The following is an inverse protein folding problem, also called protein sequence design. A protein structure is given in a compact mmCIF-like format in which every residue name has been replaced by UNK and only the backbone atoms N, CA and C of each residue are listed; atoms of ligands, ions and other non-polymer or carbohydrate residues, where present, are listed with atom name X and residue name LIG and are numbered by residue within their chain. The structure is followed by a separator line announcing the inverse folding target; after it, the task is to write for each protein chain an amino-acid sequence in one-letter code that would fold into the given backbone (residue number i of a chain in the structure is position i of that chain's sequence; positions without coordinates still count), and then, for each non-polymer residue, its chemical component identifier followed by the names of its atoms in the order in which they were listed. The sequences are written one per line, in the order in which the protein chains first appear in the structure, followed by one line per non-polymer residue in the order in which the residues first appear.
data_IF_713894383272
#
_entry.id   IF_713894383272
#
_cell.length_a   1.000
_cell.length_b   1.000
_cell.length_c   1.000
_cell.angle_alpha   90.00
_cell.angle_beta   90.00
_cell.angle_gamma   90.00
#
_symmetry.space_group_name_H-M   'P 1'
#
loop_
_entity.id
_entity.type
_entity.pdbx_description
1 polymer ?
#
# COMPACT_ATOMS: atom_id res chain seq x y z
N UNK A 1 31.76 -11.55 39.26
CA UNK A 1 30.51 -11.99 39.67
C UNK A 1 29.82 -13.01 38.63
N UNK A 2 29.19 -13.92 39.95
CA UNK A 2 28.17 -14.76 39.11
C UNK A 2 26.82 -14.29 38.78
N UNK A 3 26.83 -14.70 37.22
CA UNK A 3 25.34 -14.70 36.60
C UNK A 3 24.53 -15.28 36.93
N UNK A 4 23.47 -14.69 37.15
CA UNK A 4 22.19 -15.53 38.12
C UNK A 4 21.13 -15.17 36.57
N UNK A 5 21.03 -16.81 36.15
CA UNK A 5 20.11 -17.06 35.73
C UNK A 5 18.26 -17.40 36.24
N UNK A 6 17.45 -16.50 36.26
CA UNK A 6 15.95 -17.25 36.56
C UNK A 6 15.19 -17.67 35.03
N UNK A 7 15.43 -18.84 34.87
CA UNK A 7 14.60 -19.11 34.14
C UNK A 7 14.08 -20.34 35.08
N UNK A 8 13.22 -19.78 36.41
CA UNK A 8 12.62 -20.90 37.13
C UNK A 8 11.71 -19.86 37.93
N UNK A 9 10.46 -19.48 37.79
CA UNK A 9 9.32 -19.82 38.84
C UNK A 9 7.73 -19.45 37.98
N UNK A 10 7.34 -20.63 37.21
CA UNK A 10 5.48 -21.11 37.45
C UNK A 10 5.21 -20.80 38.53
N UNK A 11 3.74 -19.70 38.42
CA UNK A 11 2.47 -19.84 38.98
C UNK A 11 1.60 -19.03 38.47
N UNK A 12 0.84 -19.62 37.15
CA UNK A 12 -0.18 -19.78 37.73
C UNK A 12 -0.99 -18.84 37.87
N UNK A 13 -2.43 -17.71 37.59
CA UNK A 13 -3.59 -17.06 38.18
C UNK A 13 -3.93 -16.32 37.12
N UNK A 14 -5.30 -16.84 36.64
CA UNK A 14 -5.94 -15.94 36.42
C UNK A 14 -6.78 -15.10 37.38
N UNK A 15 -6.66 -13.14 36.61
CA UNK A 15 -7.82 -12.87 37.87
C UNK A 15 -7.49 -11.36 38.17
N UNK A 16 -8.06 -10.67 37.42
CA UNK A 16 -9.07 -9.12 37.74
C UNK A 16 -8.19 -8.00 37.52
N UNK A 17 -8.04 -6.77 36.59
CA UNK A 17 -8.18 -5.47 36.58
C UNK A 17 -7.58 -4.78 37.29
N UNK A 18 -6.58 -3.78 36.28
CA UNK A 18 -6.49 -2.23 36.89
C UNK A 18 -6.19 -1.57 35.47
N UNK A 19 -7.10 -0.81 35.54
CA UNK A 19 -7.03 0.49 34.72
C UNK A 19 -5.71 1.34 34.08
N UNK A 20 -5.60 1.04 32.64
CA UNK A 20 -4.75 1.58 31.69
C UNK A 20 -5.48 2.17 30.69
N UNK A 21 -5.45 3.97 30.36
CA UNK A 21 -6.14 4.05 29.40
C UNK A 21 -4.83 5.41 28.21
N UNK A 22 -4.78 5.69 26.95
CA UNK A 22 -4.05 4.96 25.93
C UNK A 22 -2.95 4.93 25.48
N UNK A 23 -1.65 4.76 25.67
CA UNK A 23 -0.39 4.44 24.68
C UNK A 23 -0.38 4.14 23.56
N UNK A 24 -1.34 4.29 22.95
CA UNK A 24 -1.71 3.60 21.09
C UNK A 24 -0.32 4.83 20.47
N UNK A 25 0.69 3.76 20.07
CA UNK A 25 1.87 4.19 19.37
C UNK A 25 1.34 4.35 17.82
N UNK A 26 0.76 5.40 17.29
CA UNK A 26 0.11 5.86 15.93
C UNK A 26 1.69 6.25 15.30
N UNK A 27 1.80 4.10 14.57
CA UNK A 27 2.32 4.73 13.44
C UNK A 27 1.68 5.68 12.52
N UNK A 28 2.13 6.86 13.08
CA UNK A 28 1.49 7.66 11.67
C UNK A 28 2.26 7.60 10.47
N UNK A 29 1.74 7.16 9.68
CA UNK A 29 1.64 7.23 8.32
C UNK A 29 1.73 8.39 7.52
N UNK A 30 3.52 8.70 7.36
CA UNK A 30 4.01 9.57 6.99
C UNK A 30 3.51 9.50 5.24
N UNK A 31 2.61 9.69 4.97
CA UNK A 31 2.16 10.32 3.55
C UNK A 31 2.46 11.75 3.66
N UNK A 32 4.16 11.92 4.25
CA UNK A 32 4.53 13.59 4.07
C UNK A 32 4.13 14.05 2.65
N UNK A 33 3.16 15.03 2.74
CA UNK A 33 2.46 16.00 1.40
C UNK A 33 3.43 16.09 0.77
N UNK A 34 3.30 15.62 -0.86
CA UNK A 34 4.03 15.87 -2.11
C UNK A 34 4.45 17.36 -1.93
N UNK A 35 4.07 18.62 -0.97
CA UNK A 35 4.56 19.74 -1.01
C UNK A 35 5.79 20.64 -0.94
N UNK A 36 6.49 19.61 -0.49
CA UNK A 36 7.76 19.58 -1.02
C UNK A 36 8.16 20.14 -1.99
N UNK A 37 8.24 20.56 -2.82
CA UNK A 37 8.64 21.07 -4.34
C UNK A 37 10.18 20.37 -4.53
N UNK A 38 9.80 19.68 -5.22
CA UNK A 38 11.24 18.76 -5.92
C UNK A 38 12.40 19.72 -6.45
N UNK A 39 13.52 19.41 -5.28
CA UNK A 39 14.86 19.65 -5.58
C UNK A 39 15.23 19.54 -7.12
N UNK A 40 15.74 20.54 -7.76
CA UNK A 40 16.64 20.08 -9.09
C UNK A 40 17.20 19.23 -9.35
N UNK A 41 18.01 18.26 -8.42
CA UNK A 41 18.79 16.85 -8.29
C UNK A 41 17.67 16.05 -8.21
N UNK A 42 16.68 16.33 -8.21
CA UNK A 42 15.49 15.20 -7.86
C UNK A 42 14.48 15.13 -9.38
N UNK A 43 14.86 16.33 -10.18
CA UNK A 43 14.36 16.23 -11.79
C UNK A 43 14.81 15.52 -12.37
N UNK A 44 13.38 14.73 -13.22
CA UNK A 44 13.84 13.45 -14.13
C UNK A 44 13.57 14.27 -15.45
N UNK A 45 14.45 14.39 -16.64
CA UNK A 45 14.40 14.67 -17.51
C UNK A 45 13.27 13.40 -18.92
N UNK A 46 12.13 13.43 -19.01
CA UNK A 46 11.28 12.72 -20.03
C UNK A 46 11.83 13.08 -21.33
N UNK A 47 11.92 12.04 -22.27
CA UNK A 47 12.00 12.24 -23.66
C UNK A 47 11.06 13.05 -24.04
N UNK A 48 10.94 13.75 -24.91
CA UNK A 48 9.77 14.51 -26.07
C UNK A 48 8.67 13.70 -26.37
N UNK A 49 8.95 11.87 -26.90
CA UNK A 49 8.26 10.84 -27.22
C UNK A 49 7.81 10.90 -26.18
N UNK A 50 7.69 10.77 -24.77
CA UNK A 50 7.34 9.61 -23.81
C UNK A 50 6.46 10.98 -23.14
N UNK A 51 6.73 12.59 -23.35
CA UNK A 51 5.87 13.32 -22.98
C UNK A 51 4.80 13.04 -24.25
N UNK A 52 4.82 13.70 -25.15
CA UNK A 52 3.86 13.11 -26.46
C UNK A 52 2.78 12.02 -25.79
N UNK A 53 3.72 10.91 -25.90
CA UNK A 53 2.27 9.93 -25.84
C UNK A 53 1.60 10.04 -24.13
N UNK A 54 2.43 10.38 -23.02
CA UNK A 54 1.72 11.08 -21.94
C UNK A 54 0.53 11.78 -22.53
N UNK A 55 0.67 13.21 -22.99
CA UNK A 55 -0.13 13.96 -23.13
C UNK A 55 -1.59 13.43 -23.95
N UNK A 56 -1.41 12.37 -25.05
CA UNK A 56 -2.62 11.51 -25.55
C UNK A 56 -3.40 10.85 -24.21
N UNK A 57 -2.77 10.12 -23.22
CA UNK A 57 -3.09 9.56 -22.26
C UNK A 57 -3.56 10.29 -21.15
N UNK A 58 -5.03 10.06 -21.65
CA UNK A 58 -6.32 11.38 -20.15
C UNK A 58 -5.67 10.50 -19.74
N UNK A 59 -5.34 11.52 -18.20
CA UNK A 59 -5.45 11.34 -16.64
C UNK A 59 -7.09 11.09 -16.45
N UNK A 60 -7.02 9.31 -16.79
CA UNK A 60 -8.36 8.68 -16.20
C UNK A 60 -8.34 8.03 -15.27
N UNK A 61 -7.79 9.01 -14.04
CA UNK A 61 -8.28 8.88 -12.64
C UNK A 61 -9.77 9.37 -12.69
N UNK A 62 -10.46 8.18 -12.07
CA UNK A 62 -11.72 8.52 -11.83
C UNK A 62 -12.06 8.05 -10.29
N UNK A 63 -11.97 9.23 -9.78
CA UNK A 63 -12.31 9.49 -8.31
C UNK A 63 -13.68 9.00 -7.39
N UNK A 64 -14.68 8.40 -8.40
CA UNK A 64 -15.92 8.28 -8.35
C UNK A 64 -15.86 6.43 -8.27
N UNK A 65 -15.66 6.11 -9.37
CA UNK A 65 -14.81 4.70 -9.70
C UNK A 65 -14.29 3.93 -8.48
N UNK A 66 -13.37 4.70 -7.93
CA UNK A 66 -12.27 4.51 -7.11
C UNK A 66 -12.98 4.40 -5.32
N UNK A 67 -13.67 5.59 -5.47
CA UNK A 67 -14.36 5.68 -3.92
C UNK A 67 -15.53 4.42 -4.02
N UNK A 68 -16.38 3.63 -4.49
CA UNK A 68 -17.62 2.80 -4.93
C UNK A 68 -16.70 1.36 -4.84
N UNK A 69 -15.59 2.00 -5.34
CA UNK A 69 -14.57 -0.29 -5.10
C UNK A 69 -14.78 -0.22 -3.64
N UNK A 70 -13.86 1.23 -2.94
CA UNK A 70 -13.33 0.68 -1.75
C UNK A 70 -14.12 0.55 -0.59
N UNK A 71 -15.91 1.39 -0.92
CA UNK A 71 -16.94 0.90 -0.33
C UNK A 71 -17.70 -0.47 -0.79
N UNK A 72 -17.67 -0.95 -1.77
CA UNK A 72 -17.17 -2.42 -1.89
C UNK A 72 -16.78 -3.88 -0.99
N UNK A 73 -15.61 -3.32 -1.13
CA UNK A 73 -14.69 -3.73 0.02
C UNK A 73 -14.63 -3.53 1.59
N UNK A 74 -15.12 -3.03 1.73
CA UNK A 74 -15.38 -2.55 3.31
C UNK A 74 -16.37 -3.35 3.62
N UNK A 75 -17.68 -2.90 2.73
CA UNK A 75 -19.07 -3.68 2.86
C UNK A 75 -18.73 -5.31 2.59
N UNK A 76 -17.69 -5.82 2.07
CA UNK A 76 -17.37 -7.10 1.62
C UNK A 76 -18.26 -7.59 0.51
N UNK A 77 -18.97 -6.60 -0.21
CA UNK A 77 -19.76 -6.85 -1.33
C UNK A 77 -18.80 -6.92 -2.26
N UNK A 78 -18.01 -6.36 -2.64
CA UNK A 78 -16.76 -6.99 -3.68
C UNK A 78 -16.53 -8.12 -3.84
N UNK A 79 -16.89 -9.15 -5.17
CA UNK A 79 -16.37 -10.59 -5.82
C UNK A 79 -15.32 -10.50 -6.43
N UNK A 80 -14.07 -11.32 -5.96
CA UNK A 80 -13.43 -11.87 -7.03
C UNK A 80 -13.74 -12.38 -8.18
N UNK A 81 -13.06 -12.13 -9.17
CA UNK A 81 -13.35 -12.85 -10.25
C UNK A 81 -11.85 -13.35 -10.72
N UNK A 82 -11.91 -14.78 -10.60
CA UNK A 82 -10.35 -15.19 -11.30
C UNK A 82 -10.30 -15.38 -12.28
N UNK A 83 -11.02 -15.87 -13.26
CA UNK A 83 -10.69 -15.88 -14.68
C UNK A 83 -10.44 -14.49 -15.27
N UNK A 84 -11.48 -13.13 -14.55
CA UNK A 84 -11.01 -11.90 -15.28
C UNK A 84 -9.54 -11.35 -14.59
N UNK A 85 -8.80 -11.76 -13.60
CA UNK A 85 -7.58 -12.02 -12.90
C UNK A 85 -6.69 -12.52 -13.96
N UNK A 86 -6.72 -13.46 -14.37
CA UNK A 86 -5.77 -14.61 -15.32
C UNK A 86 -5.83 -13.73 -16.62
N UNK A 87 -7.17 -13.27 -17.27
CA UNK A 87 -6.48 -12.60 -18.21
C UNK A 87 -5.72 -11.46 -18.30
N UNK A 88 -6.14 -10.51 -17.30
CA UNK A 88 -5.11 -9.22 -17.14
C UNK A 88 -3.30 -9.89 -17.05
N UNK A 89 -3.77 -10.97 -16.31
CA UNK A 89 -2.22 -11.24 -15.77
C UNK A 89 -1.20 -11.06 -17.13
N UNK A 90 -2.27 -12.56 -18.02
CA UNK A 90 -1.55 -12.42 -19.76
C UNK A 90 -1.30 -11.48 -20.48
N UNK A 91 -2.84 -10.90 -20.23
CA UNK A 91 -2.77 -9.62 -21.07
C UNK A 91 -1.35 -8.48 -20.87
N UNK A 92 -1.59 -8.25 -19.53
CA UNK A 92 0.08 -7.36 -19.45
C UNK A 92 1.27 -8.07 -19.21
N UNK A 93 1.26 -9.29 -19.25
CA UNK A 93 2.50 -10.13 -19.47
C UNK A 93 2.98 -10.12 -21.31
N UNK A 94 2.02 -9.96 -22.17
CA UNK A 94 1.88 -9.77 -23.47
C UNK A 94 2.43 -8.46 -23.63
N UNK A 95 1.92 -7.56 -23.39
CA UNK A 95 2.37 -6.34 -23.58
C UNK A 95 3.78 -5.97 -23.01
N UNK A 96 4.22 -6.67 -22.31
CA UNK A 96 5.70 -5.95 -21.34
C UNK A 96 6.23 -7.05 -22.62
N UNK A 97 6.35 -8.28 -23.15
CA UNK A 97 7.10 -8.97 -23.75
C UNK A 97 6.69 -7.78 -25.17
N UNK A 98 5.85 -7.37 -25.87
CA UNK A 98 5.60 -6.81 -27.06
C UNK A 98 6.55 -5.42 -26.86
N UNK A 99 6.59 -4.92 -25.61
CA UNK A 99 7.61 -3.95 -25.55
C UNK A 99 9.01 -4.17 -25.65
N UNK A 100 9.80 -5.33 -25.61
CA UNK A 100 11.07 -5.86 -25.06
C UNK A 100 11.60 -6.54 -26.55
N UNK A 101 10.98 -5.83 -27.49
CA UNK A 101 11.64 -6.33 -28.96
C UNK A 101 11.46 -4.84 -30.15
#
# INVERSE_FOLDING_TARGET
MKIGNPSDKSVNGAGSAKTEAPGSTKTTGKTASLDGGVNESAKVTLSNTAANLLSGADPTFDANKVSKVKQAIDDGSYKVDPEAIADKLIANSRELLERQH
#
